data_IF_335292397327
#
_entry.id   IF_335292397327
#
_cell.length_a   1.000
_cell.length_b   1.000
_cell.length_c   1.000
_cell.angle_alpha   90.00
_cell.angle_beta   90.00
_cell.angle_gamma   90.00
#
_symmetry.space_group_name_H-M   'P 1'
#
loop_
_entity.id
_entity.type
_entity.pdbx_description
1 polymer ?
#
# COMPACT_ATOMS: atom_id res chain seq x y z
N UNK A 1 53.26 -20.30 -2.77
CA UNK A 1 52.66 -20.03 -1.49
C UNK A 1 51.21 -18.93 -1.70
N UNK A 2 50.94 -19.03 -2.16
CA UNK A 2 49.37 -18.22 -2.95
C UNK A 2 48.14 -18.60 -2.86
N UNK A 3 47.63 -19.19 -1.80
CA UNK A 3 46.64 -19.53 -1.52
C UNK A 3 46.00 -18.94 0.10
N UNK A 4 45.67 -18.40 0.75
CA UNK A 4 45.53 -18.12 1.80
C UNK A 4 44.67 -16.52 2.01
N UNK A 5 44.52 -15.58 1.12
CA UNK A 5 43.51 -14.17 1.11
C UNK A 5 42.14 -14.13 0.72
N UNK A 6 41.91 -15.45 -0.08
CA UNK A 6 40.35 -15.52 -0.14
C UNK A 6 39.17 -15.97 0.84
N UNK A 7 39.18 -16.52 1.71
CA UNK A 7 38.38 -17.10 2.76
C UNK A 7 38.13 -15.82 3.70
N UNK A 8 38.97 -14.72 4.05
CA UNK A 8 38.37 -13.47 4.41
C UNK A 8 38.23 -12.50 3.69
N UNK A 9 37.72 -12.06 2.64
CA UNK A 9 37.43 -11.21 1.82
C UNK A 9 35.77 -11.69 1.32
N UNK A 10 35.87 -13.02 1.32
CA UNK A 10 34.44 -14.08 0.78
C UNK A 10 32.85 -13.62 2.45
N UNK A 11 33.91 -13.98 3.59
CA UNK A 11 33.62 -13.68 4.99
C UNK A 11 33.18 -12.16 5.17
N UNK A 12 33.91 -11.21 5.03
CA UNK A 12 33.64 -9.94 5.36
C UNK A 12 33.17 -9.49 4.50
N UNK A 13 32.50 -9.76 3.05
CA UNK A 13 31.65 -9.93 1.92
C UNK A 13 29.63 -10.22 2.50
N UNK A 14 30.07 -11.06 3.08
CA UNK A 14 28.94 -11.73 4.17
C UNK A 14 28.77 -11.11 5.12
N UNK A 15 29.42 -10.30 5.90
CA UNK A 15 28.81 -9.98 6.90
C UNK A 15 28.76 -8.18 6.70
N UNK A 16 29.15 -7.97 5.47
CA UNK A 16 28.64 -6.77 4.98
C UNK A 16 27.28 -6.59 4.34
N UNK A 17 27.20 -7.53 3.62
CA UNK A 17 25.66 -8.46 2.91
C UNK A 17 24.27 -8.96 4.39
N UNK A 18 24.96 -9.18 5.68
CA UNK A 18 23.92 -9.39 6.99
C UNK A 18 24.05 -8.58 7.49
N UNK A 19 24.71 -7.19 7.78
CA UNK A 19 24.37 -6.48 8.61
C UNK A 19 23.35 -5.47 8.24
N UNK A 20 22.25 -5.83 7.02
CA UNK A 20 20.81 -4.82 6.74
C UNK A 20 19.87 -6.06 7.94
N UNK A 21 20.12 -6.60 8.98
CA UNK A 21 19.00 -7.32 9.50
C UNK A 21 19.19 -7.06 10.81
N UNK A 22 19.78 -5.87 11.62
CA UNK A 22 19.85 -5.18 12.64
C UNK A 22 18.80 -3.84 12.69
N UNK A 23 18.57 -3.42 11.44
CA UNK A 23 17.67 -1.74 11.91
C UNK A 23 16.55 -2.42 10.91
N UNK A 24 14.87 -1.75 11.24
CA UNK A 24 13.76 -1.85 10.56
C UNK A 24 14.31 -1.18 8.93
N UNK A 25 13.59 -1.60 8.07
CA UNK A 25 13.40 -1.08 6.87
C UNK A 25 11.78 -0.85 6.93
N UNK A 26 11.35 0.49 6.29
CA UNK A 26 10.31 0.78 6.57
C UNK A 26 9.46 -0.38 5.25
N UNK A 27 8.25 -0.70 5.29
CA UNK A 27 7.17 -0.86 4.42
C UNK A 27 7.45 -0.55 3.08
N UNK A 28 6.93 -1.16 2.13
CA UNK A 28 7.32 -0.56 0.77
C UNK A 28 5.81 -1.04 -0.18
N UNK A 29 5.21 0.13 -0.53
CA UNK A 29 4.14 -0.42 -1.86
C UNK A 29 4.35 -0.70 -3.04
N UNK A 30 4.36 -1.41 -3.83
CA UNK A 30 5.03 -1.87 -4.79
C UNK A 30 3.79 -1.44 -6.18
N UNK A 31 2.45 -1.56 -5.63
CA UNK A 31 1.62 -0.85 -6.96
C UNK A 31 0.02 -0.65 -6.22
N UNK A 32 -0.63 0.39 -6.50
CA UNK A 32 -1.55 0.83 -6.58
C UNK A 32 -2.37 0.63 -7.65
N UNK A 33 -3.81 -0.12 -7.49
CA UNK A 33 -4.34 -0.46 -8.71
C UNK A 33 -5.83 0.41 -8.25
N UNK A 34 -6.44 0.52 -9.62
CA UNK A 34 -7.40 1.25 -9.01
C UNK A 34 -8.56 0.73 -10.23
N UNK A 35 -9.73 -0.01 -9.68
CA UNK A 35 -10.70 -0.46 -10.48
C UNK A 35 -12.03 0.05 -9.42
N UNK A 36 -13.09 -0.42 -10.62
CA UNK A 36 -14.72 -0.13 -10.01
C UNK A 36 -15.59 0.33 -10.92
N UNK A 37 -16.95 0.96 -11.12
CA UNK A 37 -17.80 1.60 -11.45
C UNK A 37 -18.51 2.99 -11.30
N UNK A 38 -18.87 4.10 -11.79
CA UNK A 38 -19.50 4.74 -11.19
C UNK A 38 -18.90 6.01 -9.98
N UNK A 39 -19.50 5.20 -8.95
CA UNK A 39 -19.52 5.47 -7.39
C UNK A 39 -18.58 4.71 -6.26
N UNK A 40 -18.43 3.48 -7.12
CA UNK A 40 -18.09 2.35 -6.36
C UNK A 40 -16.37 2.46 -6.51
N UNK A 41 -15.66 2.14 -6.07
CA UNK A 41 -13.79 2.26 -5.98
C UNK A 41 -13.57 1.21 -5.44
N UNK A 42 -12.20 0.20 -5.61
CA UNK A 42 -11.72 -0.44 -5.28
C UNK A 42 -10.27 -0.44 -5.42
N UNK A 43 -9.77 -0.10 -4.73
CA UNK A 43 -8.11 -0.16 -4.51
C UNK A 43 -7.16 -1.52 -4.21
N UNK A 44 -6.72 -2.08 -5.11
CA UNK A 44 -6.36 -3.52 -4.77
C UNK A 44 -4.45 -2.76 -4.39
N UNK A 45 -3.80 -2.70 -3.35
CA UNK A 45 -2.18 -2.46 -3.14
C UNK A 45 -1.57 -3.94 -2.70
N UNK A 46 -0.27 -3.77 -3.57
CA UNK A 46 0.85 -5.19 -3.83
C UNK A 46 1.83 -3.97 -2.46
N UNK A 47 2.13 -4.85 -1.34
CA UNK A 47 3.03 -4.33 -0.34
C UNK A 47 3.89 -5.41 0.38
N UNK A 48 5.08 -4.92 0.45
CA UNK A 48 6.18 -6.21 0.75
C UNK A 48 6.95 -4.94 2.20
N UNK A 49 7.35 -5.88 3.33
CA UNK A 49 8.17 -5.49 4.41
C UNK A 49 9.63 -5.96 3.88
N UNK A 50 10.66 -5.44 3.84
CA UNK A 50 11.74 -6.05 3.97
C UNK A 50 12.28 -6.74 5.02
N UNK A 51 11.61 -6.78 5.65
CA UNK A 51 12.44 -7.22 6.88
C UNK A 51 10.97 -8.48 7.28
N UNK A 52 10.14 -8.76 6.74
CA UNK A 52 9.00 -9.57 6.54
C UNK A 52 8.25 -9.11 7.92
N UNK A 53 7.98 -7.69 8.13
CA UNK A 53 7.22 -7.61 9.58
C UNK A 53 5.83 -7.55 8.90
N UNK A 54 4.85 -7.96 9.95
CA UNK A 54 3.30 -7.88 9.28
C UNK A 54 3.44 -6.40 9.24
N UNK A 55 2.21 -6.26 8.17
CA UNK A 55 2.03 -4.67 7.70
C UNK A 55 0.11 -4.51 8.14
N UNK A 56 -0.05 -3.23 8.61
CA UNK A 56 -1.16 -2.61 8.89
C UNK A 56 -1.43 -1.46 7.77
N UNK A 57 -2.46 -1.22 7.13
CA UNK A 57 -2.88 -0.42 6.45
C UNK A 57 -4.30 0.25 6.53
N UNK A 58 -4.70 1.35 6.67
CA UNK A 58 -4.95 2.78 6.71
C UNK A 58 -6.06 3.45 5.69
N UNK A 59 -6.94 3.27 5.00
CA UNK A 59 -6.51 4.27 4.05
C UNK A 59 -7.99 5.51 4.66
N UNK A 60 -7.91 6.42 4.41
CA UNK A 60 -8.65 7.32 4.36
C UNK A 60 -8.93 7.94 3.10
N UNK A 61 -10.90 7.66 2.72
CA UNK A 61 -11.08 8.18 1.74
C UNK A 61 -11.81 9.34 1.34
N UNK A 62 -11.26 10.62 2.08
CA UNK A 62 -11.47 11.37 1.77
C UNK A 62 -12.84 12.55 1.95
N UNK A 63 -14.06 11.13 2.47
CA UNK A 63 -14.90 12.13 2.18
C UNK A 63 -15.86 12.48 3.88
N UNK A 64 -14.80 11.92 4.60
CA UNK A 64 -14.98 11.83 6.27
C UNK A 64 -16.23 10.80 6.46
N UNK A 65 -16.14 9.65 5.45
CA UNK A 65 -16.49 8.09 5.69
C UNK A 65 -15.59 7.41 6.90
N UNK A 66 -16.02 6.31 7.44
CA UNK A 66 -15.68 5.23 8.07
C UNK A 66 -13.89 5.15 7.05
N UNK A 67 -12.65 4.94 7.98
CA UNK A 67 -11.52 4.61 7.27
C UNK A 67 -11.46 3.00 7.07
N UNK A 68 -10.58 2.77 6.22
CA UNK A 68 -10.47 1.56 5.91
C UNK A 68 -9.31 0.89 6.82
N UNK A 69 -9.18 -0.09 7.22
CA UNK A 69 -8.35 -0.68 8.50
C UNK A 69 -8.03 -2.21 8.18
N UNK A 70 -6.83 -2.61 7.74
CA UNK A 70 -6.71 -4.55 8.14
C UNK A 70 -5.55 -4.37 8.70
N UNK A 71 -4.96 -5.11 9.72
CA UNK A 71 -3.56 -5.47 9.94
C UNK A 71 -3.38 -7.04 10.21
N UNK A 72 -2.38 -7.57 10.23
CA UNK A 72 -1.85 -8.49 10.03
C UNK A 72 -1.57 -9.01 8.68
N UNK A 73 -1.75 -8.47 7.61
CA UNK A 73 -1.20 -8.61 6.36
C UNK A 73 0.22 -9.02 6.18
N UNK A 74 0.06 -10.43 6.01
CA UNK A 74 1.05 -11.55 5.53
C UNK A 74 1.12 -11.54 4.25
N UNK A 75 0.19 -11.70 3.21
CA UNK A 75 -0.38 -12.14 2.10
C UNK A 75 0.58 -11.44 0.73
N UNK A 76 1.11 -9.98 0.85
CA UNK A 76 1.57 -9.26 0.59
C UNK A 76 -0.10 -7.90 -0.58
N UNK A 77 -0.76 -8.62 -0.20
CA UNK A 77 -2.21 -7.83 -1.28
C UNK A 77 -2.88 -7.76 -0.36
N UNK A 78 -3.57 -6.20 -0.14
CA UNK A 78 -5.00 -5.63 0.11
C UNK A 78 -5.58 -5.20 -0.49
N UNK A 79 -7.29 -5.88 -0.54
CA UNK A 79 -8.65 -5.02 -1.67
C UNK A 79 -9.25 -4.30 -0.54
N UNK A 80 -9.36 -3.18 -0.67
CA UNK A 80 -10.01 -2.23 0.20
C UNK A 80 -11.54 -1.48 -1.03
N UNK A 81 -12.58 -1.70 -0.78
CA UNK A 81 -13.60 -1.68 -1.60
C UNK A 81 -14.34 -0.29 -1.01
N UNK A 82 -14.82 1.28 -1.35
CA UNK A 82 -15.72 2.15 -0.84
C UNK A 82 -16.94 2.54 -1.88
N UNK A 83 -17.77 3.32 -1.25
CA UNK A 83 -18.89 4.07 -2.16
C UNK A 83 -18.74 4.96 -1.81
N UNK A 84 -18.77 6.11 -2.73
CA UNK A 84 -18.59 7.77 -2.24
C UNK A 84 -20.39 8.05 -2.78
N UNK A 85 -20.88 8.47 -1.88
CA UNK A 85 -22.29 8.86 -2.01
C UNK A 85 -22.69 10.22 -2.43
N UNK A 86 -21.62 11.03 -3.32
CA UNK A 86 -21.47 12.16 -3.91
C UNK A 86 -20.31 12.12 -4.87
N UNK A 87 -20.90 13.04 -5.93
CA UNK A 87 -19.91 13.16 -7.33
C UNK A 87 -18.61 14.14 -6.95
N UNK A 88 -17.18 14.36 -7.07
CA UNK A 88 -16.50 15.17 -6.82
C UNK A 88 -15.07 14.64 -6.95
N UNK A 89 -14.04 15.02 -6.51
CA UNK A 89 -12.39 15.01 -6.39
C UNK A 89 -12.51 14.73 -4.92
N UNK A 90 -12.09 13.63 -4.60
CA UNK A 90 -11.85 13.27 -3.36
C UNK A 90 -10.14 12.88 -3.40
N UNK A 91 -9.55 13.11 -1.71
CA UNK A 91 -7.90 13.22 -1.80
C UNK A 91 -8.00 12.05 -0.70
N UNK A 92 -7.43 11.01 -1.25
CA UNK A 92 -7.44 9.69 -0.35
C UNK A 92 -5.87 9.64 0.34
N UNK A 93 -6.06 9.14 1.36
CA UNK A 93 -4.59 9.10 2.18
C UNK A 93 -4.41 7.53 2.17
N UNK A 94 -3.50 6.99 2.08
CA UNK A 94 -2.89 5.26 2.16
C UNK A 94 -1.67 5.66 3.29
N UNK A 95 -2.04 5.12 4.27
CA UNK A 95 -0.88 4.21 5.74
C UNK A 95 -0.48 3.29 5.38
N UNK A 96 0.57 3.16 5.63
CA UNK A 96 1.08 0.99 5.73
C UNK A 96 2.09 1.30 6.96
N UNK A 97 2.02 0.55 7.85
CA UNK A 97 2.70 0.37 8.89
C UNK A 97 3.29 -1.34 9.35
N UNK A 98 4.48 -1.26 9.51
CA UNK A 98 5.41 -2.41 9.77
C UNK A 98 5.18 -2.48 12.00
N UNK A 99 4.52 -1.54 12.21
CA UNK A 99 4.53 -1.56 13.59
C UNK A 99 6.03 -1.00 14.24
N UNK A 100 6.51 -0.24 13.41
CA UNK A 100 8.24 -0.08 13.70
C UNK A 100 8.17 1.96 13.18
N UNK A 101 7.43 1.36 11.88
CA UNK A 101 7.42 2.51 10.66
C UNK A 101 5.88 3.15 10.12
N UNK A 102 6.37 3.88 10.03
CA UNK A 102 4.89 4.14 8.98
C UNK A 102 5.12 4.53 7.52
N UNK A 103 4.77 4.63 6.30
CA UNK A 103 4.85 4.96 5.20
C UNK A 103 3.63 5.79 5.29
N UNK A 104 3.13 7.19 4.79
CA UNK A 104 2.30 7.63 4.21
C UNK A 104 2.66 7.70 2.56
N UNK A 105 1.84 7.40 1.54
CA UNK A 105 1.85 7.50 0.58
C UNK A 105 1.58 9.52 -0.07
N UNK A 106 2.04 9.62 -0.96
CA UNK A 106 0.67 11.47 -2.12
C UNK A 106 -0.41 10.54 -2.21
N UNK A 107 -1.17 12.03 -1.72
CA UNK A 107 -2.38 11.75 -1.98
C UNK A 107 -2.61 11.75 -3.16
N UNK A 108 -3.80 10.22 -3.36
CA UNK A 108 -4.08 10.11 -4.57
C UNK A 108 -5.60 10.64 -5.01
N UNK A 109 -5.96 11.71 -5.76
CA UNK A 109 -6.70 12.03 -6.25
C UNK A 109 -7.72 11.42 -6.99
N UNK A 110 -8.99 11.08 -6.69
CA UNK A 110 -9.90 10.18 -7.37
C UNK A 110 -11.34 11.47 -7.53
N UNK A 111 -11.52 11.21 -9.01
CA UNK A 111 -12.73 12.05 -9.86
C UNK A 111 -13.62 10.98 -9.73
N UNK A 112 -14.65 11.12 -8.77
CA UNK A 112 -16.06 9.87 -8.97
C UNK A 112 -17.09 11.23 -10.04
N UNK A 113 -17.25 10.57 -10.81
CA UNK A 113 -18.16 11.27 -12.52
C UNK A 113 -19.99 10.78 -11.81
N UNK A 114 -20.51 12.17 -11.83
CA UNK A 114 -22.19 11.73 -12.04
C UNK A 114 -22.52 10.80 -13.01
N UNK A 115 -23.09 9.76 -12.22
CA UNK A 115 -24.22 8.72 -12.73
C UNK A 115 -25.17 9.49 -13.61
N UNK A 116 -25.25 9.05 -15.34
CA UNK A 116 -26.38 9.47 -15.68
C UNK A 116 -27.21 8.44 -15.22
N UNK A 117 -28.24 8.88 -14.29
CA UNK A 117 -29.38 7.91 -14.29
C UNK A 117 -30.42 7.98 -15.34
N UNK A 118 -30.57 6.55 -16.24
CA UNK A 118 -31.47 6.74 -17.25
C UNK A 118 -32.86 6.92 -17.04
N UNK A 119 -33.10 8.35 -17.40
CA UNK A 119 -34.69 8.56 -17.47
C UNK A 119 -35.80 8.22 -18.60
N UNK A 120 -36.25 7.00 -17.67
CA UNK A 120 -37.29 6.66 -18.50
C UNK A 120 -38.53 7.57 -18.85
N UNK A 121 -38.61 8.36 -19.09
CA UNK A 121 -40.50 9.13 -19.71
C UNK A 121 -41.33 8.34 -20.19
N UNK A 122 -42.40 7.30 -19.30
CA UNK A 122 -43.44 7.11 -19.64
C UNK A 122 -44.48 8.02 -20.32
N UNK A 123 -44.59 7.91 -21.31
CA UNK A 123 -45.49 8.47 -21.79
C UNK A 123 -46.60 8.24 -22.35
#
# INVERSE_FOLDING_TARGET
>A
MKRFVLLALVLTLVLVMSGCFLFNRKPVVESIEISGTGNAVTLTLTLSDPDNDPLTVEIDWGDGSEKFSEENITTGTVDASHTYDSTGTYEVVITVSDGKAVVTLPTLKLNIPFQSESVILNF
#
